data_IF_424246185450
#
_entry.id   IF_424246185450
#
_cell.length_a   1.000
_cell.length_b   1.000
_cell.length_c   1.000
_cell.angle_alpha   90.00
_cell.angle_beta   90.00
_cell.angle_gamma   90.00
#
_symmetry.space_group_name_H-M   'P 1'
#
loop_
_entity.id
_entity.type
_entity.pdbx_description
1 polymer ?
#
# COMPACT_ATOMS: atom_id res chain seq x y z
N UNK A 1 -6.48 9.00 -2.00
CA UNK A 1 -6.76 8.82 -3.46
C UNK A 1 -5.77 7.90 -3.99
N UNK A 2 -6.63 6.78 -4.79
CA UNK A 2 -5.60 5.96 -5.53
C UNK A 2 -5.28 7.14 -6.44
N UNK A 3 -4.14 6.68 -7.03
CA UNK A 3 -3.59 7.35 -8.22
C UNK A 3 -2.85 6.06 -9.44
N UNK A 4 -2.67 6.50 -10.68
CA UNK A 4 -1.93 5.54 -11.32
C UNK A 4 -0.57 5.21 -10.84
N UNK A 5 -0.10 5.53 -10.10
CA UNK A 5 1.21 5.41 -9.69
C UNK A 5 1.67 4.60 -8.85
N UNK A 6 0.51 4.64 -7.55
CA UNK A 6 -0.07 3.24 -6.86
C UNK A 6 -0.50 2.25 -7.61
N UNK A 7 -1.27 2.86 -8.45
CA UNK A 7 -1.95 1.17 -9.04
C UNK A 7 -0.55 0.30 -9.89
N UNK A 8 -0.14 1.29 -10.21
CA UNK A 8 1.21 0.43 -11.36
C UNK A 8 2.32 -0.33 -10.07
N UNK A 9 2.61 0.32 -8.54
CA UNK A 9 3.29 -0.37 -8.01
C UNK A 9 2.83 -2.20 -7.43
N UNK A 10 1.44 -1.90 -7.46
CA UNK A 10 0.38 -3.44 -6.68
C UNK A 10 0.76 -4.08 -7.98
N UNK A 11 0.24 -3.49 -9.19
CA UNK A 11 0.40 -4.24 -10.61
C UNK A 11 1.69 -5.21 -10.53
N UNK A 12 2.95 -3.63 -10.62
CA UNK A 12 4.32 -4.77 -10.47
C UNK A 12 4.90 -5.79 -9.53
N UNK A 13 4.14 -6.07 -8.37
CA UNK A 13 3.87 -6.40 -7.27
C UNK A 13 3.18 -7.42 -7.69
N UNK A 14 2.14 -7.70 -8.46
CA UNK A 14 1.15 -9.00 -8.82
C UNK A 14 2.26 -9.58 -10.05
N UNK A 15 2.60 -8.94 -10.49
CA UNK A 15 3.40 -9.68 -11.74
C UNK A 15 4.78 -10.40 -11.26
N UNK A 16 5.36 -10.11 -10.33
CA UNK A 16 6.29 -10.92 -8.78
C UNK A 16 5.75 -11.89 -8.41
N UNK A 17 4.60 -11.96 -8.10
CA UNK A 17 3.60 -12.93 -6.98
C UNK A 17 2.27 -13.00 -7.71
N UNK A 18 2.54 -13.35 -8.72
CA UNK A 18 0.67 -13.92 -9.43
C UNK A 18 -0.08 -14.87 -8.39
N UNK A 19 0.45 -15.82 -7.78
CA UNK A 19 -0.25 -16.70 -6.64
C UNK A 19 -1.05 -15.82 -5.68
N UNK A 20 0.00 -15.01 -5.08
CA UNK A 20 -0.78 -14.12 -4.01
C UNK A 20 -1.74 -12.92 -4.57
N UNK A 21 -2.38 -13.54 -5.62
CA UNK A 21 -3.19 -12.28 -6.50
C UNK A 21 -4.68 -13.36 -6.73
N UNK A 22 -4.49 -14.05 -7.01
CA UNK A 22 -5.22 -15.53 -7.31
C UNK A 22 -5.75 -16.46 -6.42
N UNK A 23 -7.06 -16.63 -6.14
CA UNK A 23 -7.79 -18.02 -5.84
C UNK A 23 -7.01 -17.80 -4.16
N UNK A 24 -6.85 -16.75 -3.40
CA UNK A 24 -6.33 -16.62 -2.09
C UNK A 24 -7.54 -15.72 -1.14
N UNK A 25 -7.37 -15.68 -0.19
CA UNK A 25 -7.43 -14.99 1.27
C UNK A 25 -6.78 -13.61 0.94
N UNK A 26 -7.30 -12.58 1.07
CA UNK A 26 -7.13 -10.75 1.12
C UNK A 26 -7.97 -10.28 1.79
N UNK A 27 -7.22 -9.31 2.91
CA UNK A 27 -7.47 -8.14 3.60
C UNK A 27 -7.14 -6.93 2.91
N UNK A 28 -8.13 -5.89 3.03
CA UNK A 28 -7.48 -4.59 2.52
C UNK A 28 -7.98 -3.84 3.86
N UNK A 29 -6.94 -3.03 4.17
CA UNK A 29 -7.89 -2.05 6.00
C UNK A 29 -7.47 -0.64 5.24
N UNK A 30 -8.75 0.16 5.07
CA UNK A 30 -8.77 1.59 4.44
C UNK A 30 -9.49 1.29 2.89
N UNK A 31 -10.85 0.43 2.98
CA UNK A 31 -10.73 -0.21 1.22
C UNK A 31 -11.78 0.73 0.94
N UNK A 32 -12.38 1.80 1.20
CA UNK A 32 -13.33 2.76 0.57
C UNK A 32 -13.18 3.00 -0.91
N UNK A 33 -13.71 2.30 -1.41
CA UNK A 33 -13.92 2.96 -3.13
C UNK A 33 -14.28 4.64 -3.29
N UNK A 34 -13.23 5.74 -3.80
CA UNK A 34 -13.57 6.69 -3.80
C UNK A 34 -12.90 7.15 -5.38
N UNK A 35 -11.97 6.29 -5.88
CA UNK A 35 -11.64 6.86 -7.17
C UNK A 35 -10.85 5.65 -7.63
N UNK A 36 -11.48 4.30 -7.14
CA UNK A 36 -10.46 3.08 -7.80
C UNK A 36 -10.12 2.18 -7.04
N UNK A 37 -9.81 1.39 -7.03
CA UNK A 37 -9.98 0.03 -5.93
C UNK A 37 -8.66 -0.86 -6.58
N UNK A 38 -7.76 -1.21 -5.20
CA UNK A 38 -6.92 -2.35 -5.99
C UNK A 38 -7.57 -3.61 -5.57
N UNK A 39 -8.25 -3.67 -5.08
CA UNK A 39 -9.32 -5.26 -5.54
C UNK A 39 -9.39 -5.54 -7.48
N UNK A 40 -9.61 -5.29 -7.67
CA UNK A 40 -9.60 -5.01 -9.49
C UNK A 40 -8.14 -5.78 -9.62
N UNK A 41 -6.95 -6.14 -9.00
CA UNK A 41 -5.75 -6.30 -9.05
C UNK A 41 -6.12 -8.16 -8.51
N UNK A 42 -7.07 -8.41 -8.25
CA UNK A 42 -7.08 -9.66 -7.49
C UNK A 42 -8.30 -10.62 -8.05
N UNK A 43 -8.50 -11.89 -8.39
CA UNK A 43 -9.13 -12.65 -9.15
C UNK A 43 -9.73 -13.83 -8.23
N UNK A 44 -10.65 -14.48 -8.28
CA UNK A 44 -11.54 -15.63 -7.59
C UNK A 44 -10.90 -15.43 -6.32
N UNK A 45 -10.69 -14.20 -5.28
CA UNK A 45 -10.03 -14.29 -4.18
C UNK A 45 -11.47 -14.21 -3.07
N UNK A 46 -11.00 -14.67 -2.10
CA UNK A 46 -12.26 -14.22 -1.15
C UNK A 46 -11.67 -12.88 -0.59
N UNK A 47 -11.85 -12.66 -0.86
CA UNK A 47 -11.93 -10.49 -0.52
C UNK A 47 -13.10 -9.98 0.27
N UNK A 48 -12.08 -9.51 1.67
CA UNK A 48 -12.46 -8.50 2.35
C UNK A 48 -12.17 -6.93 2.58
N UNK A 49 -12.72 -6.19 2.04
CA UNK A 49 -12.52 -4.80 3.03
C UNK A 49 -12.80 -4.63 3.79
N UNK A 50 -12.01 -3.83 4.72
CA UNK A 50 -12.19 -3.09 6.26
C UNK A 50 -12.34 -1.56 5.57
N UNK A 51 -13.21 -1.10 6.29
CA UNK A 51 -13.38 0.40 7.02
C UNK A 51 -14.14 0.80 8.00
N UNK A 52 -13.74 2.10 8.58
CA UNK A 52 -14.52 2.86 9.90
C UNK A 52 -15.98 2.64 9.48
N UNK A 53 -16.68 2.75 8.29
CA UNK A 53 -18.37 2.29 7.86
C UNK A 53 -18.37 1.91 6.98
N UNK A 54 -19.41 1.25 6.55
CA UNK A 54 -19.46 0.96 4.96
C UNK A 54 -20.16 1.83 3.69
N UNK A 55 -19.37 1.01 2.77
CA UNK A 55 -19.28 1.89 1.36
C UNK A 55 -18.41 1.32 0.11
N UNK A 56 -18.92 1.73 -0.41
CA UNK A 56 -18.45 1.07 -2.29
C UNK A 56 -16.92 0.50 -1.57
N UNK A 57 -16.78 -0.75 -2.17
CA UNK A 57 -15.64 -1.85 -1.31
C UNK A 57 -15.38 -1.99 0.04
N UNK A 58 -16.04 -2.11 0.53
CA UNK A 58 -16.21 -2.14 2.17
C UNK A 58 -17.18 -3.12 2.16
N UNK A 59 -16.57 -4.36 3.10
CA UNK A 59 -17.34 -5.37 3.02
C UNK A 59 -17.56 -5.49 4.93
N UNK A 60 -16.62 -4.80 5.75
CA UNK A 60 -16.76 -4.92 7.38
C UNK A 60 -16.70 -3.46 7.77
N UNK A 61 -17.90 -3.26 8.26
CA UNK A 61 -17.32 -1.73 9.17
C UNK A 61 -16.27 -1.90 10.35
N UNK A 62 -15.25 -1.35 10.57
CA UNK A 62 -14.39 -2.13 11.57
C UNK A 62 -13.25 -0.77 11.62
N UNK A 63 -12.38 -0.53 12.59
CA UNK A 63 -11.03 0.06 12.99
C UNK A 63 -9.97 -1.28 12.17
N UNK A 64 -9.28 -0.12 11.81
CA UNK A 64 -7.92 -1.79 10.87
C UNK A 64 -7.11 -2.41 12.58
N UNK A 65 -6.67 -1.54 13.48
CA UNK A 65 -6.63 -1.98 14.94
C UNK A 65 -7.08 -3.23 15.42
N UNK A 66 -9.15 -2.88 15.35
CA UNK A 66 -9.45 -3.69 16.14
C UNK A 66 -10.26 -5.18 15.35
N UNK A 67 -10.00 -5.11 13.96
CA UNK A 67 -10.39 -5.93 13.28
C UNK A 67 -9.53 -7.24 13.52
N UNK A 68 -10.90 -8.39 13.91
CA UNK A 68 -10.22 -9.49 14.86
C UNK A 68 -10.43 -10.67 13.63
N UNK A 69 -9.87 -11.06 12.68
CA UNK A 69 -9.67 -12.06 12.12
C UNK A 69 -8.27 -13.02 12.52
N UNK A 70 -8.56 -14.48 12.07
CA UNK A 70 -7.80 -15.28 13.34
C UNK A 70 -6.37 -14.86 12.72
N UNK A 71 -5.08 -15.16 13.15
CA UNK A 71 -3.58 -14.76 13.18
C UNK A 71 -3.14 -15.86 12.23
N UNK A 72 -2.72 -15.15 11.11
CA UNK A 72 -2.15 -16.03 10.05
C UNK A 72 -3.13 -16.29 9.11
N UNK A 73 -4.38 -15.48 8.89
CA UNK A 73 -5.42 -15.90 8.26
C UNK A 73 -5.52 -15.42 6.33
N UNK A 74 -4.97 -14.36 6.39
CA UNK A 74 -4.85 -14.18 5.04
C UNK A 74 -3.75 -14.45 4.30
N UNK A 75 -3.72 -14.45 3.06
CA UNK A 75 -2.37 -14.45 2.07
C UNK A 75 -1.65 -13.18 2.03
N UNK A 76 -2.50 -12.67 1.46
CA UNK A 76 -2.05 -11.12 1.48
C UNK A 76 -2.93 -9.91 2.75
N UNK A 77 -2.33 -8.95 2.64
CA UNK A 77 -3.25 -7.82 3.81
C UNK A 77 -2.45 -6.87 3.07
N UNK A 78 -3.37 -5.75 2.82
CA UNK A 78 -2.95 -4.52 1.72
C UNK A 78 -3.62 -3.64 2.79
N UNK A 79 -3.20 -2.24 2.85
CA UNK A 79 -3.15 -1.22 3.58
C UNK A 79 -2.96 -0.42 1.87
N UNK A 80 -3.81 0.51 1.36
CA UNK A 80 -3.86 1.72 0.51
C UNK A 80 -4.34 3.33 0.22
N UNK A 81 -3.59 4.11 0.51
CA UNK A 81 -3.33 5.19 1.17
C UNK A 81 -4.50 5.81 2.32
N UNK A 82 -4.04 4.90 3.17
CA UNK A 82 -5.27 4.74 4.57
C UNK A 82 -4.39 5.47 6.14
N UNK A 83 -2.78 5.16 5.74
CA UNK A 83 -2.40 4.99 7.22
C UNK A 83 -1.84 6.52 7.92
N UNK A 84 -1.76 7.28 6.48
CA UNK A 84 -1.72 8.79 7.04
C UNK A 84 -2.90 9.37 7.99
N UNK A 85 -4.22 8.76 7.58
CA UNK A 85 -5.38 9.59 7.86
C UNK A 85 -5.68 8.32 9.59
N UNK A 86 -4.73 7.84 9.22
CA UNK A 86 -5.21 7.07 10.60
C UNK A 86 -4.25 7.50 12.11
N UNK A 87 -4.76 7.88 13.57
CA UNK A 87 -4.13 7.34 14.34
C UNK A 87 -3.71 6.87 14.87
N UNK A 88 -4.04 5.68 15.24
CA UNK A 88 -3.95 4.35 15.46
C UNK A 88 -3.09 3.12 14.47
N UNK A 89 -2.80 4.40 13.41
CA UNK A 89 -1.57 3.36 12.39
C UNK A 89 -1.04 2.38 12.73
N UNK A 90 -0.21 2.66 14.13
CA UNK A 90 0.83 1.51 14.53
C UNK A 90 0.10 0.15 15.29
N UNK A 91 -1.14 0.14 15.89
CA UNK A 91 -1.58 -1.02 15.89
C UNK A 91 -2.19 -1.53 14.74
N UNK A 92 -2.85 -0.55 13.61
CA UNK A 92 -3.14 -1.11 12.58
C UNK A 92 -2.06 -2.01 12.04
N UNK A 93 -0.74 -1.54 11.93
CA UNK A 93 0.22 -1.97 10.88
C UNK A 93 0.19 -3.58 11.84
N UNK A 94 1.10 -3.17 13.13
CA UNK A 94 0.61 -4.81 13.85
C UNK A 94 -0.18 -5.53 13.61
N UNK A 95 -1.75 -5.20 13.84
CA UNK A 95 -2.66 -6.05 13.58
C UNK A 95 -2.79 -6.68 11.92
N UNK A 96 -2.37 -6.32 11.31
CA UNK A 96 -2.23 -6.80 9.45
C UNK A 96 -1.20 -7.72 9.88
N UNK A 97 0.04 -7.23 9.98
CA UNK A 97 1.32 -8.43 10.20
C UNK A 97 0.50 -9.50 11.33
N UNK A 98 -0.15 -9.69 12.22
CA UNK A 98 -0.81 -10.67 12.65
C UNK A 98 -1.44 -11.55 11.44
N UNK A 99 -2.66 -10.86 11.17
CA UNK A 99 -3.49 -11.66 10.69
C UNK A 99 -2.49 -12.21 8.72
N UNK A 100 -1.74 -11.44 8.70
CA UNK A 100 -1.09 -12.19 7.28
C UNK A 100 -0.45 -13.52 7.85
N UNK A 101 -0.47 -14.35 6.85
CA UNK A 101 -0.49 -15.95 7.19
C UNK A 101 1.51 -16.01 6.97
N UNK A 102 1.79 -17.29 7.30
CA UNK A 102 3.32 -17.40 7.06
C UNK A 102 3.73 -17.01 5.59
N UNK A 103 4.60 -16.96 4.85
CA UNK A 103 4.95 -16.57 3.76
C UNK A 103 4.16 -15.40 3.07
N UNK A 104 3.01 -15.10 3.65
CA UNK A 104 1.99 -14.15 3.03
C UNK A 104 2.39 -12.65 3.22
N UNK A 105 1.95 -12.05 2.26
CA UNK A 105 2.35 -10.41 1.67
C UNK A 105 1.69 -9.62 2.59
N UNK A 106 2.31 -8.32 2.77
CA UNK A 106 1.99 -7.46 3.38
C UNK A 106 2.18 -5.90 2.95
N UNK A 107 1.29 -5.33 2.45
CA UNK A 107 1.32 -3.90 1.25
C UNK A 107 0.87 -3.06 2.05
N UNK A 108 1.46 -1.83 1.47
CA UNK A 108 1.30 -0.83 2.22
C UNK A 108 1.54 0.35 1.36
N UNK A 109 0.49 1.54 0.68
CA UNK A 109 0.75 2.34 -0.08
C UNK A 109 0.12 3.85 1.27
N UNK A 110 1.55 4.52 1.69
CA UNK A 110 0.52 6.02 2.17
C UNK A 110 1.45 6.99 2.00
N UNK A 111 1.03 8.09 2.24
CA UNK A 111 1.48 9.67 2.31
C UNK A 111 3.06 9.41 3.00
N UNK A 112 3.66 10.09 2.06
CA UNK A 112 5.31 10.33 2.98
C UNK A 112 5.87 11.86 2.33
N UNK A 113 7.05 11.95 3.08
CA UNK A 113 7.23 13.11 3.48
C UNK A 113 7.33 14.09 2.41
N UNK A 114 6.87 15.30 2.49
CA UNK A 114 6.68 16.39 1.06
C UNK A 114 5.18 16.13 0.52
N UNK A 115 4.23 15.10 0.90
CA UNK A 115 2.94 15.08 0.55
C UNK A 115 1.93 16.15 1.06
N UNK A 116 1.44 17.04 0.29
CA UNK A 116 0.28 17.94 1.14
C UNK A 116 -0.64 17.26 1.91
N UNK A 117 -0.61 17.63 2.78
CA UNK A 117 -1.53 17.28 3.32
C UNK A 117 -3.45 17.14 3.02
N UNK A 118 -4.52 16.67 3.30
CA UNK A 118 -5.30 16.00 2.84
C UNK A 118 -5.76 15.45 3.24
N UNK A 119 -7.42 15.66 3.21
CA UNK A 119 -8.63 14.51 3.85
C UNK A 119 -9.00 14.87 5.40
N UNK A 120 -8.63 16.22 5.92
CA UNK A 120 -8.50 16.68 7.12
C UNK A 120 -9.14 18.03 6.87
N UNK A 121 -9.98 18.44 7.93
CA UNK A 121 -11.12 19.56 8.31
C UNK A 121 -10.47 20.52 8.28
N UNK A 122 -9.01 20.87 8.11
CA UNK A 122 -7.94 21.99 7.43
C UNK A 122 -7.61 21.81 6.16
N UNK A 123 -8.44 21.25 5.06
CA UNK A 123 -7.94 20.88 3.61
C UNK A 123 -9.21 20.43 3.17
N UNK A 124 -9.42 19.21 2.93
CA UNK A 124 -10.44 18.97 1.81
C UNK A 124 -11.04 17.44 2.33
N UNK A 125 -11.99 17.18 3.60
CA UNK A 125 -12.24 16.28 3.91
C UNK A 125 -13.18 15.10 3.62
N UNK A 126 -13.66 15.56 2.15
CA UNK A 126 -14.15 14.97 1.13
C UNK A 126 -12.83 13.68 0.55
N UNK A 127 -11.83 13.90 0.64
CA UNK A 127 -10.62 13.07 0.02
C UNK A 127 -10.56 11.86 1.19
N UNK A 128 -10.73 11.57 2.35
CA UNK A 128 -11.37 10.75 3.48
C UNK A 128 -12.16 10.83 4.48
N UNK A 129 -13.49 10.73 3.84
CA UNK A 129 -15.03 11.37 4.09
C UNK A 129 -15.43 10.31 5.68
N UNK A 130 -14.87 8.95 6.14
CA UNK A 130 -15.14 8.78 7.07
C UNK A 130 -14.25 9.00 8.26
N UNK A 131 -12.72 9.51 8.08
CA UNK A 131 -12.39 9.63 8.84
C UNK A 131 -12.45 11.09 9.59
N UNK A 132 -12.96 11.83 8.68
CA UNK A 132 -13.75 13.20 9.11
C UNK A 132 -15.12 12.76 9.69
N UNK A 133 -16.04 11.83 9.28
CA UNK A 133 -17.02 11.65 10.03
C UNK A 133 -17.18 10.68 11.74
N UNK A 134 -15.80 10.39 11.91
CA UNK A 134 -15.38 9.87 12.71
C UNK A 134 -14.70 11.18 13.73
N UNK A 135 -14.28 11.88 13.04
CA UNK A 135 -13.65 13.15 13.74
C UNK A 135 -12.26 12.76 13.91
N UNK A 136 -11.61 12.19 13.22
CA UNK A 136 -9.90 11.57 13.17
C UNK A 136 -9.76 12.71 12.13
N UNK A 137 -9.51 13.70 12.86
CA UNK A 137 -8.50 15.06 12.28
C UNK A 137 -6.91 14.84 12.14
N UNK A 138 -6.55 13.66 12.21
CA UNK A 138 -5.34 13.69 11.73
C UNK A 138 -4.48 13.33 10.41
N UNK A 139 -3.57 13.56 10.53
CA UNK A 139 -2.46 13.71 9.24
C UNK A 139 -1.07 13.23 9.62
N UNK A 140 -0.76 12.16 9.21
CA UNK A 140 0.81 12.25 8.96
C UNK A 140 1.74 11.70 7.81
N UNK A 141 2.54 12.62 7.25
CA UNK A 141 3.29 11.68 6.44
C UNK A 141 4.48 10.69 7.21
N UNK A 142 4.69 9.45 6.41
CA UNK A 142 5.07 8.40 7.30
C UNK A 142 6.25 7.85 6.45
N UNK A 143 7.24 7.78 6.70
CA UNK A 143 8.78 6.97 6.34
C UNK A 143 9.00 5.33 6.60
N UNK A 144 9.28 5.66 5.65
CA UNK A 144 10.26 3.57 6.14
C UNK A 144 10.86 3.55 7.48
N UNK A 145 10.98 4.34 8.21
CA UNK A 145 11.73 4.33 9.28
C UNK A 145 10.89 4.13 10.40
N UNK A 146 9.59 5.34 10.39
CA UNK A 146 8.32 5.53 11.07
C UNK A 146 8.14 3.68 11.15
N UNK A 147 7.39 2.80 9.65
CA UNK A 147 7.43 1.30 9.75
C UNK A 147 8.45 0.39 10.71
N UNK A 148 9.57 0.69 10.75
CA UNK A 148 10.16 -0.18 11.18
C UNK A 148 10.54 0.12 12.78
N UNK A 149 10.21 1.66 13.29
CA UNK A 149 10.46 1.83 14.63
C UNK A 149 9.04 1.45 15.22
N UNK A 150 8.05 1.46 14.38
CA UNK A 150 6.75 1.35 15.42
C UNK A 150 6.68 -0.16 15.89
N UNK A 151 6.91 -1.14 15.07
CA UNK A 151 7.05 -2.86 14.73
C UNK A 151 8.58 -3.19 14.62
N UNK A 152 8.65 -4.16 15.60
CA UNK A 152 9.49 -5.45 15.22
C UNK A 152 9.17 -6.07 14.14
N UNK A 153 9.66 -5.40 12.86
CA UNK A 153 10.13 -5.95 11.74
C UNK A 153 10.77 -7.35 11.03
N UNK A 154 11.98 -7.17 12.23
CA UNK A 154 12.68 -8.50 11.80
C UNK A 154 12.32 -9.98 12.77
N UNK A 155 11.19 -9.36 13.95
CA UNK A 155 10.54 -10.12 14.31
C UNK A 155 8.77 -11.01 13.57
N UNK A 156 8.78 -10.26 12.88
CA UNK A 156 7.27 -9.96 11.98
C UNK A 156 7.97 -10.84 10.36
N UNK A 157 8.73 -10.45 9.71
CA UNK A 157 9.20 -10.23 8.21
C UNK A 157 10.50 -11.30 8.38
N UNK A 158 10.45 -12.22 7.01
CA UNK A 158 11.45 -13.02 6.56
C UNK A 158 12.10 -12.07 5.93
N UNK A 159 11.11 -10.92 5.19
CA UNK A 159 11.87 -10.25 4.62
C UNK A 159 11.15 -8.55 3.68
N UNK A 160 11.50 -7.49 3.69
CA UNK A 160 10.52 -6.67 3.50
C UNK A 160 12.20 -5.07 2.59
N UNK A 161 11.36 -4.17 1.95
CA UNK A 161 11.67 -2.96 1.15
C UNK A 161 10.56 -2.44 1.22
N UNK A 162 11.23 -1.05 0.91
CA UNK A 162 10.39 0.07 0.72
C UNK A 162 11.31 0.87 -0.04
N UNK A 163 9.41 1.56 -0.77
CA UNK A 163 10.46 2.82 -2.12
C UNK A 163 9.70 3.82 -1.76
N UNK A 164 9.97 5.14 -2.17
CA UNK A 164 9.46 6.54 -1.87
C UNK A 164 9.24 6.66 -3.71
N UNK A 165 8.52 7.01 -4.13
CA UNK A 165 7.96 7.88 -5.33
C UNK A 165 7.96 9.19 -4.51
N UNK A 166 8.71 10.00 -5.47
CA UNK A 166 9.31 11.41 -5.07
C UNK A 166 8.19 12.11 -6.07
N UNK A 167 7.88 11.98 -7.10
CA UNK A 167 6.97 12.76 -7.67
C UNK A 167 5.26 12.74 -6.80
N UNK A 168 4.74 11.64 -6.37
CA UNK A 168 3.62 11.77 -5.84
C UNK A 168 3.55 11.73 -4.09
N UNK A 169 4.68 11.06 -3.56
CA UNK A 169 5.51 11.54 -2.48
C UNK A 169 4.76 10.39 -1.73
N UNK A 170 4.89 9.25 -2.30
CA UNK A 170 3.67 8.06 -1.45
C UNK A 170 5.38 7.16 -1.27
N UNK A 171 5.38 6.82 -0.19
CA UNK A 171 5.73 5.44 0.31
C UNK A 171 5.14 4.17 0.23
N UNK A 172 5.87 3.57 -0.48
CA UNK A 172 5.67 1.85 -1.03
C UNK A 172 6.15 0.98 0.14
N UNK A 173 5.60 -0.33 0.65
CA UNK A 173 6.13 -1.13 1.25
C UNK A 173 5.83 -2.47 0.93
N UNK A 174 6.44 -3.44 0.93
CA UNK A 174 6.46 -4.70 0.62
C UNK A 174 7.01 -5.81 1.88
N UNK A 175 6.54 -6.33 2.55
CA UNK A 175 6.95 -7.59 3.61
C UNK A 175 6.08 -8.54 3.30
N UNK A 176 7.26 -9.51 3.62
CA UNK A 176 7.05 -10.94 3.25
C UNK A 176 6.36 -11.59 5.04
N UNK A 177 6.03 -11.72 5.40
CA UNK A 177 5.12 -12.74 6.96
C UNK A 177 6.49 -13.99 6.86
N UNK A 178 6.97 -14.07 7.82
CA UNK A 178 7.98 -15.13 8.27
C UNK A 178 7.36 -16.33 8.66
N UNK A 179 7.98 -17.16 7.43
CA UNK A 179 7.74 -18.68 7.38
C UNK A 179 8.36 -19.52 6.78
N UNK A 180 8.44 -20.12 5.43
CA UNK A 180 9.36 -21.13 5.24
C UNK A 180 11.00 -20.39 4.59
N UNK A 181 10.64 -18.83 4.50
CA UNK A 181 11.83 -17.99 4.48
C UNK A 181 12.24 -17.35 3.06
N UNK A 182 10.79 -17.39 2.53
CA UNK A 182 10.62 -17.01 1.41
C UNK A 182 10.88 -15.62 1.10
N UNK A 183 11.96 -15.02 0.19
CA UNK A 183 12.38 -13.11 0.06
C UNK A 183 11.34 -12.91 -1.40
N UNK A 184 11.73 -11.77 -1.29
CA UNK A 184 11.43 -10.86 -1.92
C UNK A 184 12.73 -10.84 -3.42
N UNK A 185 11.48 -11.42 -4.84
CA UNK A 185 12.55 -11.55 -5.85
C UNK A 185 13.64 -10.75 -6.13
N UNK A 186 14.72 -10.23 -6.54
CA UNK A 186 16.00 -9.51 -6.80
C UNK A 186 15.19 -8.69 -8.04
N UNK A 187 14.30 -9.19 -9.19
CA UNK A 187 13.87 -9.06 -9.93
C UNK A 187 13.39 -7.70 -10.03
N UNK A 188 12.51 -8.10 -8.89
CA UNK A 188 11.19 -7.13 -8.45
C UNK A 188 11.88 -5.79 -7.50
N UNK A 189 12.86 -6.23 -6.79
CA UNK A 189 13.66 -4.95 -6.05
C UNK A 189 14.39 -3.99 -7.32
N UNK A 190 14.71 -4.61 -8.37
CA UNK A 190 15.68 -4.10 -9.59
C UNK A 190 14.45 -3.14 -10.31
N UNK A 191 13.20 -4.04 -10.34
CA UNK A 191 12.36 -3.35 -11.08
C UNK A 191 11.92 -1.97 -10.32
N UNK A 192 11.46 -1.66 -9.30
CA UNK A 192 11.18 -1.06 -8.21
C UNK A 192 12.12 -0.10 -7.94
N UNK A 193 13.14 -0.37 -7.84
CA UNK A 193 14.45 0.72 -7.61
C UNK A 193 14.90 1.01 -8.81
N UNK A 194 15.05 0.57 -10.50
CA UNK A 194 14.93 1.30 -11.38
C UNK A 194 13.91 2.79 -11.09
N UNK A 195 12.78 2.42 -11.08
CA UNK A 195 11.60 2.49 -11.33
C UNK A 195 11.34 4.16 -10.48
N UNK A 196 11.75 3.89 -8.97
CA UNK A 196 11.86 4.98 -8.14
C UNK A 196 13.09 6.08 -7.69
N UNK A 197 14.08 5.23 -8.33
CA UNK A 197 15.43 6.03 -8.36
C UNK A 197 15.46 7.20 -9.57
N UNK A 198 14.35 6.90 -10.69
CA UNK A 198 14.69 8.13 -11.47
C UNK A 198 13.65 9.24 -10.79
N UNK A 199 12.74 9.05 -9.70
CA UNK A 199 12.16 9.95 -9.35
C UNK A 199 12.85 11.05 -8.21
N UNK A 200 13.76 10.13 -7.59
CA UNK A 200 15.05 10.69 -6.81
C UNK A 200 15.86 11.93 -6.95
N UNK A 201 15.71 12.19 -8.68
CA UNK A 201 16.40 13.75 -9.03
C UNK A 201 16.40 14.66 -10.27
N UNK A 202 16.08 15.55 -10.04
CA UNK A 202 15.20 16.51 -11.02
C UNK A 202 16.45 15.90 -12.64
N UNK A 203 17.42 15.94 -12.81
CA UNK A 203 18.29 15.22 -14.00
C UNK A 203 17.85 13.97 -14.90
N UNK A 204 17.29 12.62 -13.05
CA UNK A 204 16.60 11.59 -13.65
C UNK A 204 15.24 11.38 -14.04
N UNK A 205 14.46 12.47 -13.57
CA UNK A 205 13.40 12.70 -14.09
C UNK A 205 12.94 13.39 -15.66
N UNK A 206 14.05 13.91 -15.62
CA UNK A 206 14.06 14.86 -16.88
C UNK A 206 14.48 13.97 -17.93
N UNK A 207 14.94 12.58 -18.17
CA UNK A 207 15.74 11.17 -18.69
C UNK A 207 14.39 10.68 -18.73
N UNK A 208 14.18 9.93 -17.84
CA UNK A 208 13.01 9.25 -17.82
C UNK A 208 11.69 10.03 -18.39
N UNK A 209 11.45 11.15 -18.89
CA UNK A 209 10.27 11.66 -19.47
C UNK A 209 11.13 11.40 -20.88
N UNK A 210 12.01 11.87 -21.44
CA UNK A 210 12.78 11.38 -22.87
C UNK A 210 12.09 10.38 -23.16
N UNK A 211 12.42 9.35 -22.30
CA UNK A 211 12.68 7.75 -22.67
C UNK A 211 11.32 7.33 -22.72
N UNK A 212 10.25 7.65 -22.50
CA UNK A 212 8.92 7.74 -21.94
C UNK A 212 8.09 8.21 -23.58
N UNK A 213 8.94 9.23 -23.74
CA UNK A 213 8.03 10.36 -24.62
C UNK A 213 8.52 9.51 -25.89
N UNK A 214 9.63 9.33 -26.55
CA UNK A 214 10.68 8.76 -27.32
C UNK A 214 9.76 6.79 -27.62
N UNK A 215 9.71 6.47 -26.24
CA UNK A 215 8.65 4.92 -26.65
C UNK A 215 7.63 5.26 -27.27
N UNK A 216 6.61 6.37 -27.17
CA UNK A 216 5.62 6.14 -27.37
C UNK A 216 5.26 6.74 -28.65
N UNK A 217 6.79 6.95 -29.42
CA UNK A 217 7.20 7.78 -30.75
C UNK A 217 7.25 6.24 -31.70
N UNK A 218 7.99 5.52 -30.79
CA UNK A 218 9.09 4.01 -31.70
C UNK A 218 7.51 3.12 -31.48
N UNK A 219 6.57 3.02 -30.90
CA UNK A 219 5.89 2.48 -30.62
C UNK A 219 4.16 2.59 -31.40
N UNK A 220 3.69 4.03 -32.25
CA UNK A 220 2.90 3.56 -33.14
C UNK A 220 3.56 3.60 -34.61
N UNK A 221 2.36 2.48 -35.84
CA UNK A 221 2.62 1.94 -36.29
C UNK A 221 3.12 3.18 -37.45
#
# INVERSE_FOLDING_TARGET
MAHPAQAEFFATVREHFPAAFQGVRVLEVGSLDINGSVRELFSACDYTGVDLQLGPGVDLACQGQLVEFPTGHFDTVISAECLEHNPYWRETVANMLRMARPDGLVLISCATTGRKEHGTSRTNPDASPFTSAAKWDYYRNLRARDLAEAVNLPGWLSDHAAWVNHITKDLYFIGIRQGSGLRLPAALRDALDKRYAMTANARAFRRGLKDLLLGDLQSRP
#
